data_IF_762870908562
#
_entry.id   IF_762870908562
#
_cell.length_a   1.000
_cell.length_b   1.000
_cell.length_c   1.000
_cell.angle_alpha   90.00
_cell.angle_beta   90.00
_cell.angle_gamma   90.00
#
_symmetry.space_group_name_H-M   'P 1'
#
loop_
_entity.id
_entity.type
_entity.pdbx_description
1 polymer ?
#
# COMPACT_ATOMS: atom_id res chain seq x y z
N UNK A 1 -21.38 -5.44 7.55
CA UNK A 1 -20.36 -6.62 6.71
C UNK A 1 -19.97 -5.95 5.12
N UNK A 2 -19.20 -5.28 4.63
CA UNK A 2 -18.75 -5.16 3.30
C UNK A 2 -18.05 -6.31 2.62
N UNK A 3 -19.06 -6.51 1.98
CA UNK A 3 -19.03 -7.92 0.98
C UNK A 3 -17.40 -7.66 0.50
N UNK A 4 -16.81 -8.99 -0.03
CA UNK A 4 -15.42 -9.02 -0.76
C UNK A 4 -15.98 -8.45 -2.37
N UNK A 5 -15.52 -8.05 -3.06
CA UNK A 5 -15.68 -7.26 -4.51
C UNK A 5 -15.86 -9.07 -4.85
N UNK A 6 -17.21 -9.31 -5.82
CA UNK A 6 -17.74 -10.14 -6.71
C UNK A 6 -16.82 -10.28 -7.90
N UNK A 7 -16.66 -9.21 -8.47
CA UNK A 7 -15.73 -9.25 -10.07
C UNK A 7 -14.77 -10.22 -9.87
N UNK A 8 -14.65 -11.31 -10.80
CA UNK A 8 -13.91 -12.33 -10.44
C UNK A 8 -12.97 -11.82 -11.54
N UNK A 9 -11.51 -11.88 -11.37
CA UNK A 9 -10.73 -11.70 -12.15
C UNK A 9 -10.81 -11.93 -14.24
N UNK A 10 -10.64 -10.74 -14.67
CA UNK A 10 -11.35 -11.23 -16.01
C UNK A 10 -11.01 -12.60 -16.25
N UNK A 11 -12.07 -13.43 -17.13
CA UNK A 11 -11.57 -14.74 -17.71
C UNK A 11 -10.10 -14.95 -18.78
N UNK A 12 -9.14 -15.63 -17.99
CA UNK A 12 -7.72 -15.78 -19.35
C UNK A 12 -8.55 -15.99 -20.46
N UNK A 13 -8.09 -15.25 -21.61
CA UNK A 13 -7.89 -15.39 -22.74
C UNK A 13 -8.37 -16.79 -23.43
N UNK A 14 -9.47 -17.07 -23.96
CA UNK A 14 -9.74 -18.70 -24.19
C UNK A 14 -9.19 -19.19 -25.24
N UNK A 15 -8.18 -19.86 -25.31
CA UNK A 15 -7.49 -20.15 -26.91
C UNK A 15 -8.55 -20.68 -27.53
N UNK A 16 -8.15 -19.74 -29.09
CA UNK A 16 -9.43 -20.78 -29.72
C UNK A 16 -8.24 -21.51 -30.56
N UNK A 17 -9.03 -22.91 -31.45
CA UNK A 17 -8.14 -23.55 -31.94
C UNK A 17 -7.04 -23.33 -32.49
N UNK A 18 -6.14 -24.35 -32.01
CA UNK A 18 -4.24 -24.12 -32.79
C UNK A 18 -4.48 -24.64 -33.98
N UNK A 19 -4.50 -23.44 -35.10
CA UNK A 19 -3.85 -23.96 -36.25
C UNK A 19 -2.22 -24.08 -35.88
N UNK A 20 -2.08 -25.22 -36.34
CA UNK A 20 -0.58 -25.97 -36.32
C UNK A 20 0.61 -24.62 -37.26
N UNK A 21 1.03 -23.87 -37.40
CA UNK A 21 1.78 -22.54 -37.61
C UNK A 21 2.82 -23.82 -37.21
N UNK A 22 3.76 -24.12 -37.96
CA UNK A 22 5.14 -24.96 -37.52
C UNK A 22 6.14 -23.93 -38.64
N UNK A 23 6.01 -22.81 -37.93
CA UNK A 23 7.50 -21.67 -37.78
C UNK A 23 7.87 -21.74 -36.46
N UNK A 24 9.30 -22.17 -36.69
CA UNK A 24 9.95 -21.82 -35.34
C UNK A 24 9.17 -23.14 -34.08
N UNK A 25 9.91 -25.13 -34.19
CA UNK A 25 9.87 -25.19 -33.09
C UNK A 25 11.08 -25.19 -32.36
N UNK A 26 11.34 -24.06 -31.42
CA UNK A 26 12.42 -23.69 -30.41
C UNK A 26 12.21 -25.26 -29.90
N UNK A 27 13.54 -25.83 -29.25
CA UNK A 27 13.67 -26.94 -28.87
C UNK A 27 13.57 -26.40 -27.29
N UNK A 28 12.29 -27.34 -26.26
CA UNK A 28 12.08 -27.04 -25.15
C UNK A 28 13.46 -26.94 -24.48
N UNK A 29 14.08 -25.75 -23.67
CA UNK A 29 14.92 -25.71 -23.37
C UNK A 29 14.47 -25.99 -21.58
N UNK A 30 14.80 -27.38 -21.53
CA UNK A 30 14.75 -28.41 -20.25
C UNK A 30 15.46 -26.86 -18.72
N UNK A 31 16.36 -25.62 -19.51
CA UNK A 31 16.68 -25.14 -18.29
C UNK A 31 15.78 -23.40 -18.56
N UNK A 32 14.61 -23.90 -18.60
CA UNK A 32 13.91 -22.74 -18.52
C UNK A 32 14.45 -22.01 -17.03
N UNK A 33 14.51 -21.11 -16.42
CA UNK A 33 14.59 -21.03 -14.89
C UNK A 33 13.21 -21.17 -14.46
N UNK A 34 13.59 -21.75 -13.23
CA UNK A 34 11.69 -21.96 -12.43
C UNK A 34 11.98 -21.25 -11.31
N UNK A 35 11.50 -19.88 -11.85
CA UNK A 35 11.24 -18.63 -11.04
C UNK A 35 10.53 -19.21 -10.15
N UNK A 36 10.47 -19.18 -8.66
CA UNK A 36 8.90 -19.29 -7.75
C UNK A 36 8.43 -18.06 -7.51
N UNK A 37 7.25 -18.28 -7.24
CA UNK A 37 6.04 -17.20 -6.65
C UNK A 37 6.89 -16.56 -5.70
N UNK A 38 6.42 -15.14 -5.59
CA UNK A 38 7.14 -14.34 -4.89
C UNK A 38 6.38 -14.44 -3.42
N UNK A 39 7.61 -14.86 -2.72
CA UNK A 39 7.50 -15.28 -1.06
C UNK A 39 6.74 -14.46 -0.38
N UNK A 40 7.28 -13.04 -0.57
CA UNK A 40 6.58 -11.60 0.36
C UNK A 40 6.25 -10.68 -0.30
N UNK A 41 5.01 -10.87 -0.90
CA UNK A 41 3.57 -9.53 -1.42
C UNK A 41 3.70 -8.83 0.12
N UNK A 42 4.50 -7.71 -0.22
CA UNK A 42 3.77 -6.76 0.84
C UNK A 42 2.35 -5.58 0.25
N UNK A 43 1.17 -5.35 0.66
CA UNK A 43 0.46 -4.63 0.26
C UNK A 43 0.49 -2.86 1.29
N UNK A 44 0.71 -2.75 0.82
CA UNK A 44 1.10 -0.82 1.24
C UNK A 44 -0.71 -0.60 1.41
N UNK A 45 -1.28 0.03 2.05
CA UNK A 45 -2.71 0.21 2.57
C UNK A 45 -2.40 1.50 2.64
N UNK A 46 -2.97 2.50 1.67
CA UNK A 46 -3.18 3.94 2.00
C UNK A 46 -4.11 3.69 2.86
N UNK A 47 -4.23 4.90 3.82
CA UNK A 47 -5.20 5.47 4.40
C UNK A 47 -6.28 5.72 4.36
N UNK A 48 -7.35 5.45 3.81
CA UNK A 48 -8.44 6.53 3.17
C UNK A 48 -9.74 6.47 4.26
N UNK A 49 -10.48 7.66 4.15
CA UNK A 49 -11.63 7.74 4.74
C UNK A 49 -13.01 6.93 3.69
N UNK A 50 -13.78 6.64 4.76
CA UNK A 50 -14.72 5.68 3.66
C UNK A 50 -16.06 6.50 4.56
N UNK A 51 -16.34 7.72 3.93
CA UNK A 51 -17.51 8.52 4.37
C UNK A 51 -19.08 7.89 4.38
N UNK A 52 -19.11 6.18 3.76
CA UNK A 52 -19.91 5.68 4.47
C UNK A 52 -20.06 5.13 6.04
N UNK A 53 -19.25 5.23 6.15
CA UNK A 53 -18.89 4.58 7.67
C UNK A 53 -18.36 4.95 8.63
N UNK A 54 -17.70 6.68 8.41
CA UNK A 54 -17.27 7.34 8.36
C UNK A 54 -15.35 6.93 9.40
N UNK A 55 -15.47 5.77 8.81
CA UNK A 55 -14.04 5.14 9.81
C UNK A 55 -12.74 5.45 8.31
N UNK A 56 -11.92 5.45 9.17
CA UNK A 56 -10.28 5.27 8.31
C UNK A 56 -10.45 3.77 7.69
N UNK A 57 -9.58 3.49 6.67
CA UNK A 57 -9.62 2.15 6.33
C UNK A 57 -8.18 2.13 5.91
N UNK A 58 -7.26 0.97 6.33
CA UNK A 58 -5.84 0.83 6.41
C UNK A 58 -5.08 1.63 7.16
N UNK A 59 -5.67 2.26 7.73
CA UNK A 59 -5.56 3.06 9.26
C UNK A 59 -4.01 2.04 10.04
N UNK A 60 -3.01 2.31 10.24
CA UNK A 60 -2.11 1.06 10.94
C UNK A 60 -2.61 1.48 12.56
N UNK A 61 -2.07 0.37 13.46
CA UNK A 61 -2.69 0.64 14.35
C UNK A 61 -2.32 1.93 15.65
N UNK A 62 -1.05 2.00 15.69
CA UNK A 62 -0.26 2.99 16.43
C UNK A 62 -1.32 4.49 15.76
N UNK A 63 -1.35 4.88 15.07
CA UNK A 63 -2.25 5.76 14.22
C UNK A 63 -3.41 5.64 15.11
N UNK A 64 -4.14 4.80 15.10
CA UNK A 64 -5.55 4.57 15.94
C UNK A 64 -5.52 4.69 17.47
N UNK A 65 -4.44 4.48 18.16
CA UNK A 65 -4.01 4.88 19.04
C UNK A 65 -3.67 6.43 19.44
N UNK A 66 -3.40 7.11 18.78
CA UNK A 66 -3.19 8.53 18.39
C UNK A 66 -4.58 9.19 18.45
N UNK A 67 -5.27 8.63 17.47
CA UNK A 67 -6.53 9.59 17.41
C UNK A 67 -7.38 9.58 18.55
N UNK A 68 -7.01 8.10 18.89
CA UNK A 68 -8.10 7.92 20.14
C UNK A 68 -7.68 9.17 21.04
N UNK A 69 -6.41 8.96 21.95
CA UNK A 69 -5.42 9.51 22.49
C UNK A 69 -5.80 11.12 22.37
N UNK A 70 -5.93 11.47 21.19
CA UNK A 70 -5.70 13.28 20.58
C UNK A 70 -7.64 13.67 20.75
N UNK A 71 -8.32 12.70 21.13
CA UNK A 71 -9.96 12.76 21.11
C UNK A 71 -10.10 13.44 20.21
N UNK A 72 -9.93 13.28 19.08
CA UNK A 72 -10.55 13.61 17.73
C UNK A 72 -11.94 12.54 17.58
N UNK A 73 -12.79 14.04 17.37
CA UNK A 73 -14.31 13.78 17.69
C UNK A 73 -14.33 12.91 16.02
N UNK A 74 -15.82 12.22 15.18
CA UNK A 74 -15.95 12.02 14.49
C UNK A 74 -16.66 12.74 13.79
N UNK A 75 -17.14 14.15 14.06
CA UNK A 75 -17.45 15.97 13.77
C UNK A 75 -15.77 16.17 13.11
N UNK A 76 -15.13 15.93 13.32
CA UNK A 76 -13.48 16.31 13.06
C UNK A 76 -12.88 15.59 11.89
N UNK A 77 -13.23 14.37 11.87
CA UNK A 77 -12.89 13.22 10.71
C UNK A 77 -13.77 13.67 9.44
N UNK A 78 -14.97 14.10 9.92
CA UNK A 78 -15.73 14.27 8.60
C UNK A 78 -15.63 15.31 8.25
N UNK A 79 -15.07 16.64 8.48
CA UNK A 79 -15.11 17.59 8.34
C UNK A 79 -14.02 18.07 7.84
N UNK A 80 -12.65 17.68 7.55
CA UNK A 80 -11.26 17.39 6.41
C UNK A 80 -10.70 15.97 7.24
N UNK A 81 -11.11 15.31 6.60
CA UNK A 81 -10.06 14.02 6.77
C UNK A 81 -9.11 13.76 6.48
N UNK A 82 -8.52 14.12 5.38
CA UNK A 82 -7.38 14.33 4.24
C UNK A 82 -6.56 14.90 5.82
N UNK A 83 -6.24 16.12 6.47
CA UNK A 83 -6.05 16.87 7.33
C UNK A 83 -5.25 15.81 8.42
N UNK A 84 -6.54 15.23 8.65
CA UNK A 84 -6.18 14.03 10.22
C UNK A 84 -5.33 13.08 10.05
N UNK A 85 -5.45 12.82 8.95
CA UNK A 85 -4.29 11.90 8.20
C UNK A 85 -2.96 12.29 7.61
N UNK A 86 -3.12 13.41 7.52
CA UNK A 86 -1.83 14.24 7.58
C UNK A 86 -1.33 14.46 8.33
N UNK A 87 -1.39 15.01 9.68
CA UNK A 87 -1.01 15.47 10.93
C UNK A 87 -0.93 14.24 11.31
N UNK A 88 -1.56 12.80 11.62
CA UNK A 88 -0.70 11.39 11.69
C UNK A 88 0.31 10.82 11.01
N UNK A 89 0.34 11.45 9.69
CA UNK A 89 1.86 11.02 9.12
C UNK A 89 2.70 11.93 9.11
N UNK A 90 2.84 13.41 9.96
CA UNK A 90 3.42 14.26 9.74
C UNK A 90 4.06 13.87 11.60
N UNK A 91 3.42 13.46 12.66
CA UNK A 91 3.61 13.22 13.64
C UNK A 91 4.69 11.85 13.65
N UNK A 92 4.73 10.70 12.85
CA UNK A 92 4.92 9.71 12.74
C UNK A 92 6.46 9.57 12.05
N UNK A 93 6.12 11.14 11.22
CA UNK A 93 8.00 11.50 10.16
C UNK A 93 8.72 11.61 11.39
N UNK A 94 8.36 12.50 11.84
CA UNK A 94 8.59 13.93 12.96
C UNK A 94 9.59 12.19 14.06
N UNK A 95 8.72 11.40 14.65
CA UNK A 95 8.96 10.41 15.47
C UNK A 95 10.05 9.75 14.94
N UNK A 96 10.31 9.85 14.10
CA UNK A 96 11.49 8.26 13.07
C UNK A 96 12.65 9.30 12.57
N UNK A 97 12.26 10.54 12.37
CA UNK A 97 13.51 11.18 12.35
C UNK A 97 14.28 11.76 13.49
N UNK A 98 12.96 12.04 14.48
CA UNK A 98 14.19 12.05 16.06
C UNK A 98 14.69 11.19 16.33
N UNK A 99 14.24 9.31 16.44
CA UNK A 99 15.19 8.46 16.50
C UNK A 99 16.79 8.38 15.88
N UNK A 100 16.25 9.15 14.31
CA UNK A 100 17.53 8.71 13.12
C UNK A 100 18.64 9.72 13.40
N UNK A 101 17.74 11.08 13.82
CA UNK A 101 18.97 12.15 14.12
C UNK A 101 19.88 12.48 15.53
N UNK A 102 20.90 11.25 15.79
CA UNK A 102 21.37 11.64 17.41
C UNK A 102 22.62 11.67 17.02
N UNK A 103 22.64 12.90 15.91
CA UNK A 103 23.65 13.69 15.22
C UNK A 103 23.53 14.61 15.08
N UNK A 104 24.70 15.63 15.20
CA UNK A 104 24.25 17.14 14.22
C UNK A 104 24.90 16.45 13.02
N UNK A 105 24.42 17.74 12.45
CA UNK A 105 24.68 17.79 10.90
C UNK A 105 25.29 18.98 10.91
N UNK A 106 26.71 19.35 10.59
CA UNK A 106 27.13 20.31 10.47
C UNK A 106 26.88 20.82 8.65
N UNK A 107 26.08 21.77 8.92
CA UNK A 107 25.94 22.40 7.21
C UNK A 107 27.66 22.90 7.12
N UNK A 108 28.26 22.42 6.29
CA UNK A 108 29.93 22.88 5.48
C UNK A 108 29.46 23.59 4.79
N UNK A 109 28.75 24.90 4.79
CA UNK A 109 28.56 26.15 4.14
C UNK A 109 29.95 26.54 3.92
N UNK A 110 30.27 25.61 2.41
CA UNK A 110 31.57 25.98 1.96
C UNK A 110 31.23 27.22 1.15
N UNK A 111 31.90 28.42 1.09
CA UNK A 111 31.85 29.50 0.59
C UNK A 111 33.21 29.78 -0.46
#
# INVERSE_FOLDING_TARGET
LKVAPKKPLPDLPKKAGRSRIRLFRLPKLTSDPKISSPLCVSHELHVVYDENTGEFRGMPEEWLEWLHAANISFQEREQNPELVIEVLQCYDTAKHRARRQKFIMTEEHCW
#
